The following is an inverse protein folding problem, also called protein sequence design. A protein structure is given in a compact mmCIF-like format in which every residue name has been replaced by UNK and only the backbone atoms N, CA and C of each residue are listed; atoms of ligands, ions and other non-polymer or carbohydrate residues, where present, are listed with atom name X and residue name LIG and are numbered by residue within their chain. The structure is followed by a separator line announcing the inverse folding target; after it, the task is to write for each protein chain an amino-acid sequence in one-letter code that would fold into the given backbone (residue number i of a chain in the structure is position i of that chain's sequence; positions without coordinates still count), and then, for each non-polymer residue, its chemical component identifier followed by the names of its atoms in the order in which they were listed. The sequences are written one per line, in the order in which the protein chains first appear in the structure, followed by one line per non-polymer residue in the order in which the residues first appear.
data_IF_481369354124
#
_entry.id   IF_481369354124
#
_cell.length_a   1.000
_cell.length_b   1.000
_cell.length_c   1.000
_cell.angle_alpha   90.00
_cell.angle_beta   90.00
_cell.angle_gamma   90.00
#
_symmetry.space_group_name_H-M   'P 1'
#
loop_
_entity.id
_entity.type
_entity.pdbx_description
1 polymer ?
#
# COMPACT_ATOMS: atom_id res chain seq x y z
N UNK A 1 38.01 -31.59 5.59
CA UNK A 1 37.40 -31.54 7.18
C UNK A 1 37.50 -30.18 7.27
N UNK A 2 36.13 -29.37 7.92
CA UNK A 2 35.77 -28.05 8.25
C UNK A 2 36.52 -28.32 9.49
N UNK A 3 36.90 -27.02 9.63
CA UNK A 3 38.13 -26.53 10.81
C UNK A 3 36.89 -26.59 11.88
N UNK A 4 36.81 -27.14 13.46
CA UNK A 4 36.42 -26.66 14.54
C UNK A 4 35.41 -25.13 15.04
N UNK A 5 36.35 -24.66 14.61
CA UNK A 5 35.97 -23.06 14.66
C UNK A 5 34.61 -22.93 14.32
N UNK A 6 34.81 -23.09 12.43
CA UNK A 6 33.52 -22.84 11.85
C UNK A 6 31.96 -23.90 12.62
N UNK A 7 32.50 -24.61 13.21
CA UNK A 7 31.41 -25.66 13.77
C UNK A 7 30.54 -25.10 15.34
N UNK A 8 31.86 -24.33 15.59
CA UNK A 8 31.67 -23.78 17.13
C UNK A 8 31.16 -22.23 16.44
N UNK A 9 31.44 -21.48 15.61
CA UNK A 9 30.48 -20.46 15.06
C UNK A 9 29.41 -20.49 14.63
N UNK A 10 28.85 -21.52 14.13
CA UNK A 10 27.75 -21.94 13.62
C UNK A 10 26.45 -22.66 14.84
N UNK A 11 27.73 -22.43 16.23
CA UNK A 11 26.56 -22.70 17.71
C UNK A 11 26.41 -21.95 17.95
N UNK A 12 26.81 -20.55 17.71
CA UNK A 12 26.06 -19.22 18.67
C UNK A 12 24.74 -19.39 18.21
N UNK A 13 24.23 -19.39 19.51
CA UNK A 13 22.69 -19.49 19.27
C UNK A 13 22.14 -18.38 18.95
N UNK A 14 21.47 -18.53 17.90
CA UNK A 14 20.80 -17.26 17.02
C UNK A 14 19.56 -16.88 17.65
N UNK A 15 19.71 -15.58 18.68
CA UNK A 15 18.73 -14.99 18.87
C UNK A 15 17.51 -14.55 18.17
N UNK A 16 16.26 -15.50 18.83
CA UNK A 16 15.09 -15.29 17.78
C UNK A 16 14.86 -14.31 17.41
N UNK A 17 13.98 -13.82 16.23
CA UNK A 17 13.72 -12.33 15.49
C UNK A 17 12.88 -11.86 16.41
N UNK A 18 12.73 -10.63 16.91
CA UNK A 18 11.51 -9.97 17.77
C UNK A 18 10.40 -9.89 16.94
N UNK A 19 9.34 -9.79 16.43
CA UNK A 19 8.03 -9.80 16.08
C UNK A 19 6.64 -8.93 16.58
N UNK A 20 6.87 -7.75 16.20
CA UNK A 20 5.52 -6.99 16.93
C UNK A 20 4.38 -6.91 15.69
N UNK A 21 3.13 -6.83 16.18
CA UNK A 21 1.99 -6.52 15.44
C UNK A 21 0.89 -5.98 16.28
N UNK A 22 0.25 -4.99 15.86
CA UNK A 22 -1.20 -4.47 16.06
C UNK A 22 -2.55 -5.78 15.95
N UNK A 23 -3.27 -5.95 16.61
CA UNK A 23 -4.36 -6.78 16.67
C UNK A 23 -5.18 -5.96 15.82
N UNK A 24 -5.27 -5.81 14.23
CA UNK A 24 -6.50 -4.86 13.56
C UNK A 24 -8.04 -5.35 14.27
N UNK A 25 -8.78 -4.69 14.36
CA UNK A 25 -9.85 -4.49 14.97
C UNK A 25 -10.55 -5.24 13.66
N UNK A 26 -11.41 -6.55 14.11
CA UNK A 26 -12.56 -7.81 13.59
C UNK A 26 -13.49 -6.69 12.62
N UNK A 27 -13.36 -6.64 11.36
CA UNK A 27 -14.32 -6.25 10.29
C UNK A 27 -15.85 -6.81 10.71
N UNK A 28 -16.32 -6.26 10.71
CA UNK A 28 -17.80 -6.67 10.92
C UNK A 28 -19.00 -6.59 9.22
N UNK A 29 -18.40 -7.84 8.41
CA UNK A 29 -18.83 -7.54 7.08
C UNK A 29 -20.61 -8.04 6.57
N UNK A 30 -21.64 -7.94 7.94
CA UNK A 30 -22.81 -8.21 7.72
C UNK A 30 -23.30 -6.63 7.64
N UNK A 31 -22.59 -5.66 7.62
CA UNK A 31 -23.29 -4.18 7.39
C UNK A 31 -22.26 -2.70 6.54
N UNK A 32 -22.16 -3.52 5.38
CA UNK A 32 -21.65 -2.43 4.84
C UNK A 32 -22.48 -1.30 3.97
N UNK A 33 -22.19 -0.44 4.94
CA UNK A 33 -23.05 0.95 4.86
C UNK A 33 -22.21 2.21 3.87
N UNK A 34 -23.16 2.51 3.10
CA UNK A 34 -22.77 3.77 2.52
C UNK A 34 -22.34 5.14 2.96
N UNK A 35 -22.21 4.85 4.06
CA UNK A 35 -21.42 5.77 5.54
C UNK A 35 -20.43 5.84 5.23
N UNK A 36 -19.97 4.25 5.05
CA UNK A 36 -18.22 3.96 5.62
C UNK A 36 -17.87 4.57 4.54
N UNK A 37 -18.01 4.17 3.55
CA UNK A 37 -16.93 5.04 1.89
C UNK A 37 -17.28 6.88 2.19
N UNK A 38 -18.27 7.33 2.43
CA UNK A 38 -17.97 8.85 2.81
C UNK A 38 -16.90 9.37 3.63
N UNK A 39 -17.15 8.36 5.44
CA UNK A 39 -16.47 8.42 6.10
C UNK A 39 -15.05 8.57 6.01
N UNK A 40 -14.78 6.96 5.05
CA UNK A 40 -13.33 6.50 4.51
C UNK A 40 -12.66 7.80 3.56
N UNK A 41 -13.61 8.85 2.99
CA UNK A 41 -12.65 9.66 2.12
C UNK A 41 -12.37 10.64 2.97
N UNK A 42 -13.11 11.35 4.03
CA UNK A 42 -13.12 12.32 5.11
C UNK A 42 -12.01 11.85 5.17
N UNK A 43 -11.82 11.06 6.38
CA UNK A 43 -10.90 10.34 7.39
C UNK A 43 -9.33 10.58 6.60
N UNK A 44 -9.45 10.20 5.05
CA UNK A 44 -8.22 10.36 4.11
C UNK A 44 -7.42 11.33 3.75
N UNK A 45 -8.78 12.49 3.52
CA UNK A 45 -8.38 14.02 3.22
C UNK A 45 -8.19 14.67 4.41
N UNK A 46 -8.45 14.63 5.83
CA UNK A 46 -8.39 15.01 7.18
C UNK A 46 -6.89 14.75 7.60
N UNK A 47 -6.71 13.59 7.54
CA UNK A 47 -5.08 12.76 8.01
C UNK A 47 -4.03 12.93 6.75
N UNK A 48 -4.75 12.83 5.71
CA UNK A 48 -3.36 13.57 4.73
C UNK A 48 -2.96 15.15 4.34
N UNK A 49 -4.07 16.08 4.87
CA UNK A 49 -3.85 17.11 4.61
C UNK A 49 -2.72 17.89 5.20
N UNK A 50 -2.39 17.56 6.57
CA UNK A 50 -0.28 17.92 7.08
C UNK A 50 0.09 17.33 6.28
N UNK A 51 0.59 16.30 5.29
CA UNK A 51 1.61 16.49 5.29
C UNK A 51 1.85 17.52 3.46
N UNK A 52 0.48 17.68 3.05
CA UNK A 52 0.40 18.23 1.52
C UNK A 52 0.99 19.75 1.88
N UNK A 53 0.37 20.32 3.32
CA UNK A 53 0.62 21.96 4.12
C UNK A 53 1.95 21.90 4.03
N UNK A 54 2.65 21.14 4.82
CA UNK A 54 3.77 20.91 5.29
C UNK A 54 4.71 21.52 3.89
N UNK A 55 4.61 20.35 3.27
CA UNK A 55 5.40 20.64 1.40
C UNK A 55 5.23 21.84 1.13
N UNK A 56 3.96 22.10 0.38
CA UNK A 56 3.55 23.34 -0.27
C UNK A 56 3.96 24.34 0.57
N UNK A 57 3.77 24.69 2.05
CA UNK A 57 3.49 25.98 2.92
C UNK A 57 2.52 26.88 1.60
N UNK A 58 1.52 26.19 1.64
CA UNK A 58 0.26 26.99 1.23
C UNK A 58 -0.71 26.90 2.13
N UNK A 59 -1.86 27.79 2.11
CA UNK A 59 -3.40 27.52 2.35
C UNK A 59 -3.93 26.94 1.69
N UNK A 60 -4.95 26.28 1.88
CA UNK A 60 -5.99 25.35 0.69
C UNK A 60 -7.23 26.31 0.87
N UNK A 61 -7.64 26.65 0.00
CA UNK A 61 -9.15 27.31 -0.42
C UNK A 61 -10.34 26.06 -0.89
N UNK A 62 -11.62 26.25 -0.15
CA UNK A 62 -12.69 25.57 -0.89
C UNK A 62 -12.40 25.17 -2.18
N UNK A 63 -13.08 24.08 -2.80
CA UNK A 63 -13.45 23.74 -4.34
C UNK A 63 -14.16 24.44 -4.87
N UNK A 64 -15.41 25.10 -4.09
CA UNK A 64 -16.09 25.73 -4.82
C UNK A 64 -15.91 27.48 -4.51
N UNK A 65 -14.39 27.53 -4.18
CA UNK A 65 -13.88 29.13 -4.03
C UNK A 65 -14.01 29.94 -5.63
N UNK A 66 -14.65 30.72 -5.33
CA UNK A 66 -14.66 31.45 -6.97
C UNK A 66 -13.51 32.49 -6.82
N UNK A 67 -12.06 32.30 -7.91
CA UNK A 67 -11.38 33.18 -7.86
C UNK A 67 -10.79 33.20 -9.69
N UNK A 68 -10.54 34.66 -9.95
CA UNK A 68 -9.86 35.04 -11.38
C UNK A 68 -8.16 34.46 -11.09
N UNK A 69 -7.90 34.70 -10.00
CA UNK A 69 -6.89 34.14 -9.42
C UNK A 69 -6.59 33.12 -8.91
N UNK A 70 -5.05 32.01 -9.47
CA UNK A 70 -4.65 31.12 -8.86
C UNK A 70 -4.34 30.78 -7.26
N UNK A 71 -5.30 29.63 -6.93
CA UNK A 71 -5.29 29.08 -5.52
C UNK A 71 -4.67 27.83 -5.79
N UNK A 72 -4.12 27.11 -4.28
CA UNK A 72 -4.50 25.80 -4.09
C UNK A 72 -5.48 25.43 -3.26
N UNK A 73 -6.10 24.25 -4.13
CA UNK A 73 -7.42 23.29 -3.11
C UNK A 73 -6.66 21.72 -2.87
N UNK A 74 -7.96 21.03 -2.47
CA UNK A 74 -7.09 19.55 -1.86
C UNK A 74 -8.45 18.77 -1.87
N UNK A 75 -8.19 17.79 -2.30
CA UNK A 75 -9.57 16.40 -2.15
C UNK A 75 -8.99 15.26 -3.02
N UNK A 76 -10.28 14.12 -3.40
CA UNK A 76 -10.21 13.03 -3.83
C UNK A 76 -10.59 13.19 -5.60
N UNK A 77 -9.36 12.62 -6.24
CA UNK A 77 -10.43 12.67 -7.76
C UNK A 77 -11.46 11.67 -7.77
N UNK A 78 -12.72 11.88 -8.46
CA UNK A 78 -13.24 11.15 -8.99
C UNK A 78 -13.49 10.94 -10.36
N UNK A 79 -13.40 9.90 -10.92
CA UNK A 79 -13.33 9.77 -12.24
C UNK A 79 -14.88 8.87 -13.07
N UNK A 80 -15.65 9.34 -13.82
CA UNK A 80 -16.76 9.00 -14.13
C UNK A 80 -16.99 7.57 -15.51
N UNK A 81 -18.16 6.92 -15.79
CA UNK A 81 -17.29 5.92 -16.94
C UNK A 81 -17.14 6.37 -18.01
N UNK A 82 -17.40 8.26 -18.37
CA UNK A 82 -17.87 8.98 -19.28
C UNK A 82 -16.27 9.30 -19.10
N UNK A 83 -15.09 9.37 -18.33
CA UNK A 83 -14.06 9.51 -17.78
C UNK A 83 -13.93 11.29 -17.66
N UNK A 84 -15.44 11.69 -17.40
CA UNK A 84 -14.83 13.30 -16.61
C UNK A 84 -14.62 12.79 -15.39
N UNK A 85 -13.54 14.20 -15.04
CA UNK A 85 -12.73 13.90 -13.73
C UNK A 85 -13.52 15.16 -12.73
N UNK A 86 -13.15 14.81 -11.77
CA UNK A 86 -14.28 15.47 -10.65
C UNK A 86 -13.24 15.99 -9.67
N UNK A 87 -12.85 16.44 -8.98
CA UNK A 87 -12.45 16.73 -7.77
C UNK A 87 -13.25 16.91 -6.48
N UNK A 88 -13.29 16.26 -4.85
CA UNK A 88 -14.47 16.26 -4.42
C UNK A 88 -13.59 16.58 -2.81
N UNK A 89 -14.35 17.23 -2.09
CA UNK A 89 -13.57 17.60 -0.63
C UNK A 89 -14.88 17.56 0.45
N UNK A 90 -14.81 16.31 1.15
CA UNK A 90 -15.64 16.03 2.22
C UNK A 90 -15.57 16.76 3.73
N UNK A 91 -14.15 17.47 4.00
CA UNK A 91 -13.44 17.83 5.07
C UNK A 91 -14.52 18.50 5.90
N UNK A 92 -15.55 19.44 5.12
CA UNK A 92 -16.34 20.48 5.83
C UNK A 92 -17.70 20.21 4.96
N UNK A 93 -18.71 20.70 5.57
CA UNK A 93 -20.35 20.57 5.02
C UNK A 93 -20.07 21.86 4.26
N UNK A 94 -19.57 22.73 3.89
CA UNK A 94 -19.46 23.93 2.80
C UNK A 94 -18.44 23.37 1.69
N UNK A 95 -18.23 22.08 1.80
CA UNK A 95 -17.01 21.77 0.27
C UNK A 95 -17.64 20.13 -0.34
N UNK A 96 -18.81 19.76 0.69
CA UNK A 96 -19.53 18.37 -0.33
C UNK A 96 -20.17 18.84 -1.57
N UNK A 97 -19.28 19.03 -2.38
CA UNK A 97 -19.74 19.33 -3.60
C UNK A 97 -18.76 18.85 -4.45
N UNK A 98 -19.01 18.04 -5.87
CA UNK A 98 -17.54 17.62 -6.54
C UNK A 98 -17.98 19.03 -7.62
N UNK A 99 -16.54 19.22 -7.90
CA UNK A 99 -16.41 19.90 -9.16
C UNK A 99 -15.75 19.59 -10.46
N UNK A 100 -15.92 19.78 -11.69
CA UNK A 100 -15.80 19.23 -12.31
C UNK A 100 -14.15 19.90 -12.81
N UNK A 101 -13.04 18.96 -13.30
CA UNK A 101 -11.51 19.34 -13.78
C UNK A 101 -11.22 19.73 -15.11
N UNK A 102 -11.27 20.93 -15.57
CA UNK A 102 -10.19 20.58 -16.59
C UNK A 102 -8.66 20.65 -17.00
N UNK A 103 -8.48 19.74 -17.03
CA UNK A 103 -6.98 19.35 -17.18
C UNK A 103 -6.15 19.86 -18.64
N UNK A 104 -6.93 20.67 -19.16
CA UNK A 104 -6.25 21.24 -20.76
C UNK A 104 -4.94 22.26 -20.96
N UNK A 105 -4.77 22.40 -19.42
CA UNK A 105 -3.38 23.46 -19.48
C UNK A 105 -2.83 22.47 -18.72
N UNK A 106 -2.81 21.94 -17.88
CA UNK A 106 -2.27 20.54 -17.17
C UNK A 106 -1.51 19.67 -18.11
N UNK A 107 -0.05 19.55 -18.47
CA UNK A 107 0.62 19.42 -19.19
C UNK A 107 1.16 17.72 -18.89
N UNK A 108 1.23 17.36 -17.76
CA UNK A 108 1.88 15.94 -17.12
C UNK A 108 0.60 15.59 -16.00
N UNK A 109 -0.12 14.64 -15.94
CA UNK A 109 -0.62 14.46 -14.65
C UNK A 109 -0.94 12.81 -14.66
N UNK A 110 -1.21 11.91 -13.80
CA UNK A 110 -1.13 10.51 -13.43
C UNK A 110 -2.26 10.09 -12.38
N UNK A 111 -3.48 10.46 -12.88
CA UNK A 111 -4.58 10.31 -12.20
C UNK A 111 -6.02 8.77 -11.59
N UNK A 112 -6.30 8.70 -10.89
CA UNK A 112 -6.83 7.71 -10.77
C UNK A 112 -8.02 7.55 -9.95
N UNK A 113 -9.54 7.08 -9.78
CA UNK A 113 -10.19 7.08 -9.04
C UNK A 113 -9.91 7.07 -7.94
N UNK A 114 -10.09 7.62 -6.48
CA UNK A 114 -9.89 7.34 -5.41
C UNK A 114 -8.44 8.44 -4.56
N UNK A 115 -7.78 9.12 -6.19
CA UNK A 115 -6.41 9.55 -5.63
C UNK A 115 -6.90 10.73 -4.81
N UNK A 116 -5.80 11.17 -3.58
CA UNK A 116 -5.87 12.47 -2.87
C UNK A 116 -5.12 13.08 -3.87
N UNK A 117 -5.41 14.54 -3.79
CA UNK A 117 -4.20 15.05 -4.70
C UNK A 117 -4.32 17.12 -4.13
N UNK A 118 -3.54 17.55 -4.38
CA UNK A 118 -3.74 19.10 -4.10
C UNK A 118 -3.35 20.03 -5.39
N UNK A 119 -4.70 20.55 -6.24
CA UNK A 119 -4.59 21.26 -7.36
C UNK A 119 -4.20 22.65 -7.17
N UNK A 120 -3.37 23.36 -8.19
CA UNK A 120 -3.16 24.85 -7.98
C UNK A 120 -4.66 24.97 -9.25
N UNK A 121 -4.50 25.81 -9.65
CA UNK A 121 -5.97 26.38 -10.73
C UNK A 121 -6.71 27.73 -10.32
N UNK A 122 -7.17 27.73 -11.21
CA UNK A 122 -8.80 28.94 -10.84
C UNK A 122 -10.24 27.98 -11.31
N UNK A 123 -11.05 28.73 -10.68
CA UNK A 123 -12.53 28.51 -11.10
C UNK A 123 -13.27 29.69 -10.80
N UNK A 124 -13.47 29.94 -11.90
CA UNK A 124 -14.48 31.15 -12.64
C UNK A 124 -16.13 31.32 -12.36
N UNK A 125 -16.26 29.81 -12.09
CA UNK A 125 -18.16 29.82 -12.11
C UNK A 125 -18.83 29.38 -12.33
N UNK A 126 -17.97 28.97 -13.39
CA UNK A 126 -18.70 27.65 -14.79
C UNK A 126 -18.61 26.78 -14.55
N UNK A 127 -18.77 25.98 -13.47
CA UNK A 127 -18.75 25.06 -12.99
C UNK A 127 -17.68 24.01 -12.80
N UNK A 128 -16.97 24.57 -13.71
CA UNK A 128 -15.10 23.92 -13.75
C UNK A 128 -13.73 24.17 -12.42
N UNK A 129 -12.98 23.75 -12.60
CA UNK A 129 -11.41 23.94 -12.14
C UNK A 129 -11.00 24.15 -12.97
N UNK A 130 -10.23 25.30 -13.49
CA UNK A 130 -9.10 25.26 -14.51
C UNK A 130 -8.00 24.76 -14.08
N UNK A 131 -7.14 23.38 -13.98
CA UNK A 131 -6.29 22.93 -13.48
C UNK A 131 -4.97 23.77 -13.96
N UNK A 132 -3.84 23.89 -13.51
CA UNK A 132 -2.30 24.30 -13.40
C UNK A 132 -1.40 23.54 -13.45
N UNK A 133 -1.53 23.01 -11.96
CA UNK A 133 -0.82 22.20 -11.30
C UNK A 133 -1.20 21.20 -10.92
N UNK A 134 -0.67 19.75 -10.37
CA UNK A 134 -1.59 18.45 -9.52
C UNK A 134 -0.47 18.16 -8.93
N UNK A 135 -0.23 18.10 -7.81
CA UNK A 135 0.72 17.62 -6.29
C UNK A 135 -0.21 16.37 -6.23
N UNK A 136 0.11 15.07 -6.02
CA UNK A 136 -0.17 13.71 -5.93
C UNK A 136 0.68 13.15 -5.10
N UNK A 137 2.12 13.45 -4.39
CA UNK A 137 2.86 13.10 -3.78
C UNK A 137 3.01 13.93 -2.14
N UNK A 138 2.21 13.35 -1.23
CA UNK A 138 2.70 14.10 0.13
C UNK A 138 4.07 13.56 0.78
N UNK A 139 4.34 14.32 1.90
CA UNK A 139 5.94 13.78 2.97
C UNK A 139 5.11 12.71 3.13
N UNK A 140 6.37 11.58 3.32
CA UNK A 140 6.17 10.40 3.53
C UNK A 140 6.77 10.42 4.91
N UNK A 141 5.96 9.74 6.17
CA UNK A 141 6.50 9.35 7.92
C UNK A 141 7.29 7.82 7.20
N UNK A 142 8.10 7.82 7.60
CA UNK A 142 8.87 6.70 7.55
C UNK A 142 9.48 6.31 8.43
N UNK A 143 9.81 4.75 9.10
CA UNK A 143 10.44 4.47 10.49
C UNK A 143 11.74 4.58 10.78
N UNK A 144 12.31 5.38 11.10
CA UNK A 144 13.83 5.92 11.51
C UNK A 144 14.85 4.78 12.19
N UNK A 145 14.63 3.37 11.76
CA UNK A 145 15.46 2.20 11.89
C UNK A 145 16.32 2.34 11.11
N UNK A 146 17.94 2.60 11.69
CA UNK A 146 19.16 2.75 11.28
C UNK A 146 19.56 1.29 11.35
N UNK A 147 18.76 0.51 12.00
CA UNK A 147 19.18 -0.67 12.14
C UNK A 147 19.07 -2.20 11.19
N UNK A 148 20.67 -2.48 10.87
CA UNK A 148 20.63 -3.38 9.14
C UNK A 148 19.66 -4.78 10.62
N UNK A 149 18.90 -5.38 9.13
CA UNK A 149 17.84 -6.55 9.32
C UNK A 149 18.93 -7.37 8.58
N UNK A 150 18.82 -8.43 8.68
CA UNK A 150 19.29 -9.73 8.50
C UNK A 150 18.78 -10.99 8.71
N UNK A 151 17.94 -11.26 7.97
CA UNK A 151 17.01 -12.52 8.04
C UNK A 151 16.79 -13.34 6.45
N UNK A 152 16.00 -14.46 6.83
CA UNK A 152 15.39 -15.28 5.83
C UNK A 152 14.03 -15.42 6.20
N UNK A 153 13.32 -14.74 5.20
CA UNK A 153 11.72 -14.69 4.87
C UNK A 153 11.34 -15.54 4.02
N UNK A 154 10.63 -17.09 3.58
CA UNK A 154 10.29 -17.67 3.11
C UNK A 154 8.72 -17.27 2.89
N UNK A 155 8.15 -17.17 1.69
CA UNK A 155 6.36 -16.35 1.25
C UNK A 155 6.26 -17.69 0.65
N UNK A 156 5.11 -18.23 1.14
CA UNK A 156 4.42 -19.57 0.48
C UNK A 156 2.91 -19.24 0.05
N UNK A 157 2.36 -19.56 -0.66
CA UNK A 157 1.50 -19.50 -1.45
C UNK A 157 0.69 -20.77 -2.27
N UNK A 158 1.62 -21.45 -2.31
CA UNK A 158 1.22 -23.09 -2.95
C UNK A 158 2.17 -23.93 -2.29
N UNK A 159 1.09 -25.17 -1.58
CA UNK A 159 2.09 -26.32 -1.14
C UNK A 159 1.74 -27.42 -2.05
N UNK A 160 1.84 -27.56 -2.38
CA UNK A 160 2.01 -28.89 -3.45
C UNK A 160 3.50 -29.32 -3.20
N UNK A 161 4.14 -28.60 -3.27
CA UNK A 161 5.73 -29.37 -2.81
C UNK A 161 6.22 -29.64 -1.29
N UNK A 162 7.27 -30.84 -1.91
CA UNK A 162 8.16 -30.68 0.08
C UNK A 162 8.84 -29.32 0.30
N UNK A 163 8.12 -28.05 0.37
CA UNK A 163 8.85 -26.95 1.04
C UNK A 163 9.60 -26.98 2.40
N UNK A 164 10.82 -26.75 1.99
CA UNK A 164 11.51 -26.74 3.23
C UNK A 164 11.31 -25.70 3.82
N UNK A 165 11.15 -25.16 5.33
CA UNK A 165 10.78 -24.29 5.90
C UNK A 165 12.06 -23.55 6.93
N UNK A 166 13.25 -24.09 6.51
CA UNK A 166 14.24 -23.25 7.04
C UNK A 166 14.54 -21.93 6.96
N UNK A 167 13.87 -20.97 7.48
CA UNK A 167 14.07 -20.12 7.50
C UNK A 167 13.07 -18.79 8.91
N UNK A 168 13.87 -17.64 9.16
CA UNK A 168 13.91 -17.09 10.45
C UNK A 168 12.44 -16.57 10.52
N UNK A 169 11.56 -16.27 9.14
CA UNK A 169 10.18 -16.22 8.99
C UNK A 169 9.48 -17.13 7.69
N UNK A 170 8.39 -17.40 8.38
CA UNK A 170 7.52 -18.21 6.92
C UNK A 170 6.41 -17.24 7.26
N UNK A 171 5.70 -16.73 5.56
CA UNK A 171 4.74 -16.16 5.45
C UNK A 171 3.53 -17.10 4.55
N UNK A 172 2.52 -17.29 4.92
CA UNK A 172 1.69 -17.93 4.21
C UNK A 172 0.25 -17.02 4.15
N UNK A 173 0.53 -17.63 2.33
CA UNK A 173 -0.65 -15.87 1.67
C UNK A 173 -1.54 -17.45 1.02
N UNK A 174 -2.76 -16.64 1.75
CA UNK A 174 -4.53 -17.85 1.00
C UNK A 174 -4.19 -18.80 0.96
N UNK A 175 -3.20 -19.81 1.74
CA UNK A 175 -3.25 -21.50 1.33
C UNK A 175 -3.03 -22.21 2.78
N UNK A 176 -3.79 -23.32 2.97
CA UNK A 176 -3.71 -23.98 3.93
C UNK A 176 -2.34 -24.81 4.41
N UNK A 177 -2.05 -24.10 5.53
CA UNK A 177 -0.92 -24.48 6.98
C UNK A 177 -1.07 -26.47 6.78
N UNK A 178 0.24 -26.98 6.52
CA UNK A 178 0.24 -28.84 6.60
C UNK A 178 -0.12 -28.47 8.52
N UNK A 179 -0.18 -30.11 8.52
CA UNK A 179 -0.82 -30.36 9.96
C UNK A 179 0.67 -30.39 10.74
N UNK A 180 1.64 -31.03 10.08
CA UNK A 180 2.80 -30.98 10.91
C UNK A 180 3.57 -29.37 11.11
N UNK A 181 3.06 -28.45 10.27
CA UNK A 181 3.65 -27.73 10.56
C UNK A 181 2.99 -26.62 12.13
N UNK A 182 1.67 -26.43 11.89
CA UNK A 182 0.97 -26.64 12.79
C UNK A 182 0.78 -27.30 14.25
N UNK A 183 1.46 -28.41 14.49
CA UNK A 183 2.30 -29.46 15.36
C UNK A 183 3.35 -28.84 16.14
N UNK A 184 4.23 -28.54 15.03
CA UNK A 184 5.49 -28.19 14.91
C UNK A 184 5.92 -27.10 16.18
N UNK A 185 7.08 -27.54 16.89
CA UNK A 185 7.56 -26.22 17.96
C UNK A 185 8.78 -26.13 17.78
N UNK A 186 9.25 -25.51 16.39
CA UNK A 186 9.98 -25.28 16.01
C UNK A 186 10.06 -23.85 17.20
N UNK A 187 11.08 -23.31 17.64
CA UNK A 187 11.12 -21.86 18.83
C UNK A 187 12.02 -21.20 17.98
N UNK A 188 12.39 -21.19 16.82
CA UNK A 188 13.42 -19.98 16.01
C UNK A 188 12.56 -19.17 14.93
N UNK A 189 11.41 -20.35 14.24
CA UNK A 189 10.66 -19.79 12.76
C UNK A 189 9.60 -18.93 13.54
N UNK A 190 9.53 -17.79 13.10
CA UNK A 190 7.76 -17.59 13.15
C UNK A 190 7.14 -17.68 11.65
N UNK A 191 6.49 -18.48 11.82
CA UNK A 191 5.22 -18.98 11.00
C UNK A 191 4.13 -17.37 10.51
N UNK A 192 3.69 -16.58 9.84
CA UNK A 192 2.60 -15.51 9.83
C UNK A 192 1.86 -16.41 8.93
N UNK A 193 0.45 -15.89 8.95
CA UNK A 193 -0.70 -16.35 7.71
C UNK A 193 -1.45 -15.09 7.62
N UNK A 194 -1.62 -14.86 6.39
CA UNK A 194 -1.94 -13.95 5.36
C UNK A 194 -3.50 -14.21 4.79
N UNK A 195 -4.50 -13.99 5.17
CA UNK A 195 -5.56 -14.73 4.17
C UNK A 195 -5.68 -14.02 2.82
N UNK A 196 -6.36 -14.60 1.49
CA UNK A 196 -6.54 -14.07 0.09
C UNK A 196 -7.80 -14.04 0.43
N UNK A 197 -8.63 -12.98 -0.87
CA UNK A 197 -9.99 -13.12 -1.61
C UNK A 197 -10.39 -14.36 -1.79
N UNK A 198 -9.48 -14.86 -2.47
CA UNK A 198 -9.64 -17.02 -3.04
C UNK A 198 -9.77 -17.90 -2.16
N UNK A 199 -9.62 -17.32 -0.54
CA UNK A 199 -9.32 -18.30 0.87
C UNK A 199 -10.92 -18.67 1.07
N UNK A 200 -11.48 -19.87 0.87
CA UNK A 200 -12.56 -20.46 1.20
C UNK A 200 -12.89 -20.72 2.48
N UNK A 201 -11.68 -20.27 3.41
CA UNK A 201 -12.26 -20.32 4.97
C UNK A 201 -12.69 -19.09 5.27
N UNK A 202 -12.51 -18.17 5.06
CA UNK A 202 -12.55 -16.61 5.04
C UNK A 202 -13.89 -16.12 4.15
N UNK A 203 -14.63 -14.86 4.66
CA UNK A 203 -15.87 -14.67 4.09
C UNK A 203 -15.14 -13.33 3.05
N UNK A 204 -15.32 -13.50 1.87
CA UNK A 204 -14.51 -12.83 0.62
C UNK A 204 -15.08 -11.22 0.17
N UNK A 205 -14.61 -10.75 1.20
CA UNK A 205 -14.87 -9.13 1.23
C UNK A 205 -13.33 -8.59 2.09
N UNK A 206 -12.82 -7.56 1.37
CA UNK A 206 -11.59 -7.34 1.91
C UNK A 206 -11.85 -5.86 2.79
N UNK A 207 -11.42 -5.48 3.86
CA UNK A 207 -10.47 -5.95 4.06
C UNK A 207 -10.36 -7.25 5.01
N UNK A 208 -9.93 -8.35 4.82
CA UNK A 208 -10.09 -9.68 5.24
C UNK A 208 -9.78 -9.47 6.83
N UNK A 209 -10.41 -10.38 7.77
CA UNK A 209 -10.24 -10.91 9.22
C UNK A 209 -9.18 -11.83 9.00
N UNK A 210 -8.48 -12.28 10.38
CA UNK A 210 -7.46 -13.66 10.25
C UNK A 210 -7.67 -14.15 10.35
N UNK A 211 -7.49 -15.21 10.18
CA UNK A 211 -8.08 -17.01 10.50
C UNK A 211 -7.96 -17.15 11.83
N UNK A 212 -8.58 -17.88 12.62
CA UNK A 212 -8.00 -18.74 13.89
C UNK A 212 -7.40 -20.00 13.89
N UNK A 213 -6.25 -19.62 14.16
CA UNK A 213 -4.93 -20.49 14.22
C UNK A 213 -4.78 -20.52 15.86
N UNK A 214 -4.79 -22.12 16.30
CA UNK A 214 -4.04 -21.88 17.76
C UNK A 214 -2.84 -22.25 17.59
N UNK A 215 -1.93 -21.73 17.99
CA UNK A 215 -0.80 -21.95 18.17
C UNK A 215 0.15 -20.63 18.99
N UNK A 216 1.17 -20.79 19.94
CA UNK A 216 1.64 -19.74 20.34
C UNK A 216 2.92 -19.30 19.22
N UNK A 217 3.22 -19.66 18.42
CA UNK A 217 4.34 -19.76 17.81
C UNK A 217 3.49 -19.07 16.12
N UNK A 218 2.45 -19.26 15.94
CA UNK A 218 1.30 -18.88 14.72
C UNK A 218 0.94 -17.50 14.89
N UNK A 219 1.25 -16.44 13.65
CA UNK A 219 0.70 -15.38 13.58
C UNK A 219 -0.23 -15.00 12.97
N UNK A 220 -1.55 -15.38 13.18
CA UNK A 220 -2.67 -14.78 11.98
C UNK A 220 -2.95 -13.66 12.29
N UNK A 221 -2.81 -12.83 10.56
CA UNK A 221 -2.97 -11.90 10.55
C UNK A 221 -4.23 -11.31 9.49
N UNK A 222 -4.80 -9.83 9.39
CA UNK A 222 -5.54 -9.62 8.65
C UNK A 222 -5.30 -9.71 7.15
N UNK A 223 -6.07 -9.40 6.49
CA UNK A 223 -5.33 -8.49 4.75
C UNK A 223 -6.17 -7.51 4.52
N UNK A 224 -5.69 -6.08 4.13
CA UNK A 224 -3.85 -5.74 4.74
C UNK A 224 -3.38 -6.34 5.85
N UNK A 225 -2.39 -6.06 6.22
CA UNK A 225 -1.44 -6.32 7.89
C UNK A 225 -0.41 -5.27 7.47
N UNK A 226 -0.09 -5.28 8.83
CA UNK A 226 1.42 -4.37 9.16
C UNK A 226 1.93 -5.43 10.48
N UNK A 227 3.40 -5.45 10.11
CA UNK A 227 3.97 -6.14 11.52
C UNK A 227 5.32 -5.61 11.52
N UNK A 228 6.15 -5.39 12.62
CA UNK A 228 7.66 -5.28 12.50
C UNK A 228 7.98 -6.40 12.57
N UNK A 229 9.26 -6.61 12.01
CA UNK A 229 10.66 -7.49 12.32
C UNK A 229 11.62 -6.44 12.80
N UNK A 230 11.84 -6.76 13.76
CA UNK A 230 12.82 -5.97 14.91
C UNK A 230 12.63 -4.59 14.77
N UNK A 231 13.13 -3.75 14.21
CA UNK A 231 12.46 -2.21 14.19
C UNK A 231 12.47 -1.92 12.66
N UNK A 232 12.02 -2.79 11.86
CA UNK A 232 11.45 -2.63 10.47
C UNK A 232 10.19 -2.64 10.04
N UNK A 233 9.30 -1.98 9.56
CA UNK A 233 8.05 -1.99 9.02
C UNK A 233 7.78 -2.65 7.94
N UNK A 234 7.24 -4.03 8.15
CA UNK A 234 6.31 -4.55 6.76
C UNK A 234 4.97 -4.55 6.86
N UNK A 235 5.01 -4.73 5.51
CA UNK A 235 2.99 -4.50 5.06
C UNK A 235 3.02 -5.33 3.75
N UNK A 236 1.71 -6.27 4.42
CA UNK A 236 1.44 -7.40 3.23
C UNK A 236 -0.01 -7.06 2.90
N UNK A 237 -0.18 -6.89 1.50
CA UNK A 237 -1.64 -6.60 1.05
C UNK A 237 -1.52 -7.63 0.00
N UNK A 238 -2.60 -9.02 0.05
CA UNK A 238 -3.22 -9.55 -1.26
C UNK A 238 -3.93 -9.45 -2.04
N UNK A 239 -4.86 -8.12 -2.27
CA UNK A 239 -5.55 -7.42 -3.12
C UNK A 239 -4.79 -6.91 -4.29
N UNK A 240 -5.28 -7.25 -5.62
CA UNK A 240 -4.30 -6.96 -6.59
C UNK A 240 -4.39 -5.16 -6.63
N UNK A 241 -4.06 -4.44 -5.96
CA UNK A 241 -4.51 -3.10 -5.88
C UNK A 241 -3.61 -2.34 -6.98
N UNK A 242 -2.21 -3.15 -7.47
CA UNK A 242 -1.53 -2.54 -8.52
C UNK A 242 -2.24 -2.97 -9.94
N UNK A 243 -3.12 -3.99 -10.27
CA UNK A 243 -3.56 -4.35 -11.31
C UNK A 243 -5.03 -3.39 -11.26
N UNK A 244 -5.64 -3.15 -10.49
CA UNK A 244 -6.96 -2.05 -10.68
C UNK A 244 -6.36 -0.58 -10.99
N UNK A 245 -5.40 0.00 -10.22
CA UNK A 245 -4.38 0.96 -10.47
C UNK A 245 -3.78 1.03 -12.45
N UNK A 246 -3.47 -0.25 -12.73
CA UNK A 246 -3.10 0.09 -13.66
C UNK A 246 -4.02 0.17 -14.92
N UNK A 247 -5.47 -0.51 -15.14
CA UNK A 247 -6.50 0.03 -15.77
C UNK A 247 -7.13 0.79 -15.90
N UNK A 248 -7.48 1.76 -14.48
CA UNK A 248 -8.25 2.65 -14.31
C UNK A 248 -7.10 4.21 -13.91
N UNK A 249 -5.85 3.99 -14.52
CA UNK A 249 -4.60 5.27 -14.67
C UNK A 249 -5.58 5.77 -15.77
N UNK A 250 -5.51 7.07 -15.46
CA UNK A 250 -5.66 7.97 -16.81
C UNK A 250 -4.25 8.97 -16.49
N UNK A 251 -3.85 8.83 -17.62
CA UNK A 251 -2.19 9.64 -17.84
C UNK A 251 -2.18 10.68 -19.01
N UNK A 252 -1.02 11.71 -18.90
CA UNK A 252 -0.82 12.84 -19.94
C UNK A 252 0.17 12.86 -19.71
N UNK A 253 1.45 12.99 -20.63
CA UNK A 253 2.73 13.35 -20.52
C UNK A 253 3.38 14.06 -21.68
N UNK A 254 2.75 15.30 -21.70
CA UNK A 254 3.33 16.43 -22.80
C UNK A 254 4.17 17.49 -22.72
N UNK A 255 5.41 16.86 -22.10
CA UNK A 255 6.72 17.72 -21.58
C UNK A 255 6.87 18.33 -20.61
N UNK A 256 7.91 18.38 -20.13
CA UNK A 256 8.48 18.88 -18.84
C UNK A 256 7.68 20.81 -18.47
N UNK A 257 7.63 20.73 -16.92
CA UNK A 257 7.64 21.89 -16.51
C UNK A 257 8.84 22.23 -15.52
N UNK A 258 9.50 23.76 -15.75
CA UNK A 258 10.55 23.78 -14.50
C UNK A 258 9.95 23.40 -13.13
N UNK A 259 8.61 23.46 -12.47
CA UNK A 259 8.45 23.39 -11.37
C UNK A 259 7.70 22.22 -11.07
N UNK A 260 7.22 20.91 -11.88
CA UNK A 260 6.41 20.48 -12.14
C UNK A 260 7.21 18.66 -11.45
N UNK A 261 7.29 19.04 -9.94
CA UNK A 261 8.26 17.81 -9.01
C UNK A 261 7.39 16.52 -9.10
N UNK A 262 6.15 16.74 -9.10
CA UNK A 262 5.30 15.28 -8.95
C UNK A 262 5.83 14.54 -10.52
N UNK A 263 5.25 15.87 -11.80
CA UNK A 263 5.68 14.64 -12.70
C UNK A 263 7.06 14.26 -13.45
N UNK A 264 8.00 14.81 -12.71
CA UNK A 264 9.22 14.40 -12.48
C UNK A 264 9.39 13.25 -12.23
N UNK A 265 9.00 13.28 -10.89
CA UNK A 265 8.92 11.94 -10.21
C UNK A 265 8.44 10.73 -10.88
N UNK A 266 7.03 11.08 -11.50
CA UNK A 266 5.93 9.80 -11.53
C UNK A 266 6.70 9.32 -13.22
N UNK A 267 7.20 10.39 -13.74
CA UNK A 267 7.50 10.16 -15.43
C UNK A 267 8.66 10.03 -15.67
N UNK A 268 10.02 9.98 -14.32
CA UNK A 268 11.27 9.91 -14.69
C UNK A 268 11.31 8.45 -15.34
N UNK A 269 10.87 7.19 -14.95
CA UNK A 269 10.79 5.91 -15.04
C UNK A 269 9.78 5.39 -15.92
N UNK A 270 9.33 3.98 -15.93
CA UNK A 270 8.21 3.04 -16.46
C UNK A 270 7.36 3.37 -15.99
N UNK A 271 5.83 2.93 -16.24
CA UNK A 271 4.76 3.20 -15.94
C UNK A 271 4.24 2.06 -14.57
N UNK A 272 5.22 0.99 -14.46
CA UNK A 272 5.10 0.20 -13.22
C UNK A 272 5.42 1.14 -11.90
N UNK A 273 6.91 1.21 -11.89
CA UNK A 273 7.16 2.20 -11.06
C UNK A 273 6.24 3.57 -10.61
N UNK A 274 5.68 4.49 -11.34
CA UNK A 274 4.24 5.48 -11.54
C UNK A 274 3.65 4.83 -10.41
N UNK A 275 2.93 3.27 -10.75
CA UNK A 275 1.99 3.21 -10.29
C UNK A 275 2.27 2.51 -8.48
N UNK A 276 3.58 2.22 -8.39
CA UNK A 276 4.09 2.01 -7.36
C UNK A 276 4.22 3.07 -6.50
N UNK A 277 4.48 4.26 -7.20
CA UNK A 277 4.74 6.09 -5.89
C UNK A 277 2.94 6.15 -5.81
N UNK A 278 2.12 5.36 -6.58
CA UNK A 278 0.82 6.07 -5.81
C UNK A 278 0.45 5.02 -4.99
N UNK A 279 0.73 3.81 -4.88
CA UNK A 279 0.71 2.98 -4.05
C UNK A 279 1.29 3.55 -2.62
N UNK A 280 2.04 3.88 -2.53
CA UNK A 280 3.07 4.18 -1.25
C UNK A 280 2.30 5.81 -0.90
N UNK A 281 2.70 6.88 -1.88
CA UNK A 281 2.13 8.31 -1.81
C UNK A 281 0.86 8.57 -1.07
N UNK A 282 -0.41 7.51 -1.50
CA UNK A 282 -1.73 7.92 -1.05
C UNK A 282 -1.87 7.02 0.32
N UNK A 283 -0.88 6.81 0.92
CA UNK A 283 -0.70 6.07 2.86
C UNK A 283 -2.18 5.56 2.84
N UNK A 284 -2.48 4.47 1.96
CA UNK A 284 -3.85 3.68 1.96
C UNK A 284 -3.47 2.14 1.04
N UNK A 285 -3.95 0.97 1.91
CA UNK A 285 -4.01 0.10 1.34
C UNK A 285 -4.75 -0.27 0.33
N UNK A 286 -5.81 0.73 0.32
CA UNK A 286 -6.69 0.43 -0.98
C UNK A 286 -7.03 2.15 -1.36
N UNK A 287 -6.25 3.01 -1.94
CA UNK A 287 -6.03 4.27 -2.41
C UNK A 287 -7.60 4.73 -3.50
N UNK A 288 -7.92 3.22 -4.39
CA UNK A 288 -9.09 3.17 -4.95
C UNK A 288 -10.01 3.24 -4.75
N UNK A 289 -11.33 3.96 -5.16
CA UNK A 289 -12.71 4.05 -4.51
C UNK A 289 -13.44 3.13 -5.64
N UNK A 290 -14.68 3.00 -4.94
CA UNK A 290 -15.36 1.58 -6.10
C UNK A 290 -14.83 0.09 -6.84
N UNK A 291 -14.16 -0.12 -5.56
CA UNK A 291 -13.72 -1.61 -5.73
C UNK A 291 -14.64 -2.47 -5.44
N UNK A 292 -14.53 -3.88 -5.86
CA UNK A 292 -15.89 -4.35 -5.71
C UNK A 292 -16.06 -5.40 -4.37
N UNK A 293 -16.62 -5.88 -3.56
CA UNK A 293 -16.33 -6.67 -2.01
C UNK A 293 -15.59 -6.15 -1.04
N UNK A 294 -15.77 -4.41 -1.16
CA UNK A 294 -14.91 -4.13 -0.28
C UNK A 294 -15.55 -3.16 0.69
N UNK A 295 -15.21 -3.40 2.17
CA UNK A 295 -15.53 -2.63 3.29
C UNK A 295 -14.99 -1.27 3.81
N UNK A 296 -15.06 -0.31 3.09
CA UNK A 296 -14.76 1.15 4.01
C UNK A 296 -13.66 1.27 5.55
N UNK A 297 -13.06 0.32 5.90
CA UNK A 297 -12.91 0.41 7.51
C UNK A 297 -11.97 1.20 7.18
N UNK A 298 -11.95 2.78 7.76
CA UNK A 298 -10.30 3.67 7.52
C UNK A 298 -9.24 2.68 8.96
N UNK A 299 -9.43 1.91 9.78
CA UNK A 299 -8.89 1.61 10.79
C UNK A 299 -7.88 0.68 10.29
N UNK A 300 -8.39 0.01 8.84
CA UNK A 300 -7.75 -1.79 8.05
C UNK A 300 -7.43 -1.54 6.85
N UNK A 301 -7.22 -0.08 6.35
CA UNK A 301 -7.32 0.50 4.92
C UNK A 301 -6.11 1.50 4.88
N UNK A 302 -6.10 2.00 6.22
CA UNK A 302 -4.63 3.16 6.52
C UNK A 302 -3.82 2.77 6.52
N UNK A 303 -2.97 3.52 5.87
CA UNK A 303 -1.17 2.86 6.43
C UNK A 303 -0.70 3.97 7.27
N UNK A 304 -0.20 4.01 8.32
CA UNK A 304 0.31 4.90 9.49
C UNK A 304 1.92 5.69 8.69
N UNK A 305 2.76 4.97 8.56
CA UNK A 305 3.71 5.09 7.77
C UNK A 305 3.94 4.23 6.28
N UNK A 306 5.31 5.26 5.63
CA UNK A 306 5.42 4.21 4.98
C UNK A 306 5.98 2.91 5.31
N UNK A 307 5.90 1.90 4.30
CA UNK A 307 6.70 0.28 4.95
C UNK A 307 7.84 0.63 4.25
N UNK A 308 8.96 -0.25 5.39
CA UNK A 308 10.35 -0.60 5.07
C UNK A 308 10.25 -1.51 3.70
N UNK A 309 9.10 -2.08 3.80
CA UNK A 309 8.89 -3.45 2.97
C UNK A 309 7.23 -3.27 2.49
N UNK A 310 6.91 -3.65 1.55
CA UNK A 310 5.18 -4.10 1.28
C UNK A 310 5.26 -4.92 0.23
N UNK A 311 4.62 -6.28 0.47
CA UNK A 311 4.41 -7.48 -0.53
C UNK A 311 2.98 -7.05 -0.76
N UNK A 312 3.01 -7.31 -2.34
CA UNK A 312 1.85 -7.15 -2.96
C UNK A 312 1.41 -8.05 -4.02
N UNK A 313 0.26 -8.52 -4.79
CA UNK A 313 0.35 -9.45 -5.53
C UNK A 313 -0.73 -8.61 -6.73
N UNK A 314 -0.28 -8.85 -8.36
CA UNK A 314 -0.46 -8.42 -9.14
C UNK A 314 -0.37 -9.95 -10.36
N UNK A 315 -1.00 -9.98 -10.52
CA UNK A 315 -1.51 -10.76 -12.52
C UNK A 315 -0.67 -10.09 -13.17
N UNK A 316 -1.40 -8.75 -13.73
CA UNK A 316 -0.82 -8.34 -14.85
C UNK A 316 1.03 -8.03 -14.90
N UNK A 317 1.72 -8.47 -13.79
CA UNK A 317 3.08 -7.35 -13.56
C UNK A 317 4.03 -8.75 -13.77
N UNK A 318 4.67 -9.48 -13.91
CA UNK A 318 5.47 -10.16 -13.57
C UNK A 318 6.07 -10.07 -12.25
N UNK A 319 6.68 -10.91 -11.34
CA UNK A 319 6.95 -10.95 -10.15
C UNK A 319 8.57 -9.93 -10.12
N UNK A 320 8.33 -8.66 -9.22
CA UNK A 320 9.51 -8.12 -9.07
C UNK A 320 9.76 -7.19 -7.69
N UNK A 321 11.30 -6.95 -7.47
CA UNK A 321 11.27 -6.10 -6.29
C UNK A 321 11.97 -4.48 -6.96
N UNK A 322 11.68 -3.72 -5.97
CA UNK A 322 11.41 -2.35 -6.74
C UNK A 322 11.92 -1.34 -5.23
N UNK A 323 12.89 -0.07 -5.66
CA UNK A 323 13.30 0.88 -4.83
C UNK A 323 12.10 2.01 -5.04
N UNK A 324 11.09 1.95 -4.23
CA UNK A 324 10.29 3.13 -4.50
C UNK A 324 10.13 4.34 -3.20
N UNK A 325 10.52 5.03 -3.27
CA UNK A 325 11.26 6.14 -2.15
C UNK A 325 11.76 5.08 -1.14
N UNK A 326 11.37 5.66 -0.12
CA UNK A 326 11.52 4.82 1.43
C UNK A 326 11.35 3.55 1.09
N UNK A 327 10.73 3.03 0.68
CA UNK A 327 9.76 1.84 0.84
C UNK A 327 10.40 0.34 -0.66
N UNK A 328 10.77 -0.41 -0.14
CA UNK A 328 11.03 -1.68 -1.29
C UNK A 328 9.88 -2.20 -0.89
N UNK A 329 9.23 -2.44 -2.62
CA UNK A 329 8.25 -3.06 -2.93
C UNK A 329 8.45 -4.68 -3.94
N UNK A 330 7.60 -5.67 -3.54
CA UNK A 330 7.79 -6.81 -3.85
C UNK A 330 6.67 -6.98 -4.08
N UNK A 331 6.55 -7.37 -5.51
CA UNK A 331 5.23 -8.41 -6.47
C UNK A 331 6.01 -9.71 -6.25
N UNK A 332 4.94 -10.48 -5.43
CA UNK A 332 5.06 -11.89 -5.08
C UNK A 332 4.39 -12.45 -5.92
N UNK A 333 3.91 -12.11 -6.95
CA UNK A 333 2.73 -12.45 -7.99
C UNK A 333 1.70 -13.80 -7.07
N UNK A 334 1.54 -14.58 -7.99
CA UNK A 334 0.37 -15.61 -7.67
C UNK A 334 0.91 -17.36 -8.09
N UNK A 335 0.62 -17.93 -6.85
CA UNK A 335 1.48 -19.35 -6.89
C UNK A 335 2.21 -19.62 -6.91
N UNK A 336 3.46 -18.54 -6.65
CA UNK A 336 4.56 -18.57 -6.49
C UNK A 336 5.41 -18.41 -5.08
N UNK A 337 6.17 -19.63 -4.65
CA UNK A 337 6.79 -19.42 -3.56
C UNK A 337 7.96 -18.66 -3.55
N UNK A 338 8.65 -18.41 -2.39
CA UNK A 338 9.61 -17.29 -2.50
C UNK A 338 10.43 -17.38 -1.25
N UNK A 339 12.12 -17.75 -1.51
CA UNK A 339 13.16 -17.58 -1.02
C UNK A 339 13.75 -16.02 -0.71
N UNK A 340 13.41 -15.03 0.44
CA UNK A 340 14.15 -13.48 0.67
C UNK A 340 15.03 -13.49 1.55
N UNK A 341 15.99 -13.21 1.19
CA UNK A 341 16.92 -13.02 1.84
C UNK A 341 17.36 -10.99 2.75
N UNK A 342 17.18 -11.12 3.32
CA UNK A 342 17.25 -9.35 4.10
C UNK A 342 18.22 -9.35 4.93
N UNK A 343 19.79 -8.76 3.55
CA UNK A 343 20.93 -8.02 4.13
C UNK A 343 21.09 -6.72 4.30
N UNK A 344 21.81 -5.79 5.05
CA UNK A 344 22.29 -4.59 4.48
C UNK A 344 23.01 -3.93 3.92
N UNK A 345 23.44 -5.25 2.74
CA UNK A 345 24.04 -4.70 1.45
C UNK A 345 22.64 -4.75 0.33
N UNK A 346 21.83 -5.79 0.71
CA UNK A 346 20.98 -6.32 -0.43
C UNK A 346 20.11 -6.96 -0.14
N UNK A 347 18.96 -6.89 -0.92
CA UNK A 347 17.68 -7.95 -0.80
C UNK A 347 17.72 -8.88 -1.80
N UNK A 348 17.75 -9.75 -1.30
CA UNK A 348 17.55 -11.44 -2.45
C UNK A 348 16.26 -11.66 -2.83
N UNK A 349 15.75 -12.09 -3.94
CA UNK A 349 14.67 -12.68 -3.99
C UNK A 349 14.88 -13.87 -4.99
N UNK A 350 14.32 -15.34 -4.94
CA UNK A 350 14.48 -16.63 -5.59
C UNK A 350 13.36 -16.73 -5.64
N UNK A 351 13.04 -17.26 -6.50
CA UNK A 351 11.35 -18.25 -7.03
C UNK A 351 11.76 -19.76 -6.59
N UNK A 352 11.34 -20.44 -5.68
CA UNK A 352 11.60 -21.81 -5.29
C UNK A 352 10.18 -22.88 -5.67
#
# INVERSE_FOLDING_TARGET
MRSGEDFLNSLKKKTPLKITYERPKKNQYFYIKKMDRYLYIKSRIQENKKYFLEILNKEFKPVTFQSESSYFTYGVIFITPEKDIYIYNNDNESNDTPIKLNLNYCKRFSLFHGQLVVLKGKNLGDNEFLVSEIHCLPILDHGDSNKDLKCKIKVIQNINEKIDYDADVVIFIGCKVPEDIISSKSRLTHFIHVPTMEDFECVEVYPMNSRTIDGQIHISLNNPCQFKLEDKLFCVNTLQVLDLLCDKEICKNEGSSKNDICGDLLFSKDKLERLCYHLIFQRSFLPMLNVKNVCYNVENLNMLCAPDYYFIRSQKFEPFFRDIGPTKILNIGENYNWDITLDSKETKMKLI
#
